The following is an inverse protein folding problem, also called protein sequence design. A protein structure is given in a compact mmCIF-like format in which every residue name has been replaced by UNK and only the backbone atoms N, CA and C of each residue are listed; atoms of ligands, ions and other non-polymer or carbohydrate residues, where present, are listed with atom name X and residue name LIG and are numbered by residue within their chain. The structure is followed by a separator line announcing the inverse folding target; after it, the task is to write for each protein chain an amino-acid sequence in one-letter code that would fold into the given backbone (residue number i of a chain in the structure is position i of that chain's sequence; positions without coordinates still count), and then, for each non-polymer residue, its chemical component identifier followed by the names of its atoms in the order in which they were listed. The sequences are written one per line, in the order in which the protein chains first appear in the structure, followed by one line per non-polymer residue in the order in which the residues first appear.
data_IF_893850339407
#
_entry.id   IF_893850339407
#
_cell.length_a   1.000
_cell.length_b   1.000
_cell.length_c   1.000
_cell.angle_alpha   90.00
_cell.angle_beta   90.00
_cell.angle_gamma   90.00
#
_symmetry.space_group_name_H-M   'P 1'
#
loop_
_entity.id
_entity.type
_entity.pdbx_description
1 polymer ?
#
# COMPACT_ATOMS: atom_id res chain seq x y z
N UNK A 1 21.07 -19.11 -1.38
CA UNK A 1 21.79 -17.71 -1.29
C UNK A 1 22.59 -18.06 -0.06
N UNK A 2 23.71 -17.52 0.82
CA UNK A 2 24.21 -17.59 2.14
C UNK A 2 23.68 -16.37 2.40
N UNK A 3 23.20 -16.55 3.89
CA UNK A 3 22.50 -16.03 4.36
C UNK A 3 23.43 -14.86 4.54
N UNK A 4 22.74 -13.38 4.81
CA UNK A 4 23.65 -11.85 4.89
C UNK A 4 23.46 -12.54 6.46
N UNK A 5 24.89 -11.79 7.07
CA UNK A 5 26.00 -11.40 8.12
C UNK A 5 24.91 -10.21 8.72
N UNK A 6 24.78 -10.22 10.09
CA UNK A 6 23.85 -8.97 10.54
C UNK A 6 25.01 -7.68 10.08
N UNK A 7 26.19 -7.31 10.11
CA UNK A 7 26.45 -6.22 9.31
C UNK A 7 25.70 -6.05 7.52
N UNK A 8 26.03 -6.78 6.99
CA UNK A 8 25.49 -6.87 5.62
C UNK A 8 24.17 -6.50 5.44
N UNK A 9 23.44 -7.19 6.54
CA UNK A 9 22.06 -6.77 6.68
C UNK A 9 21.96 -5.46 6.95
N UNK A 10 22.58 -4.89 7.83
CA UNK A 10 22.35 -3.47 8.51
C UNK A 10 22.16 -2.61 7.47
N UNK A 11 23.80 -2.64 6.28
CA UNK A 11 24.06 -1.82 5.28
C UNK A 11 23.02 -2.02 4.59
N UNK A 12 22.28 -3.03 4.05
CA UNK A 12 21.31 -2.99 2.88
C UNK A 12 20.03 -2.46 3.14
N UNK A 13 19.27 -2.78 4.14
CA UNK A 13 18.62 -1.54 4.71
C UNK A 13 19.06 -0.13 5.06
N UNK A 14 19.82 0.32 5.22
CA UNK A 14 20.16 2.05 5.35
C UNK A 14 20.45 2.28 3.61
N UNK A 15 20.94 1.46 2.61
CA UNK A 15 21.06 1.58 1.39
C UNK A 15 20.13 1.76 0.82
N UNK A 16 18.69 0.85 0.73
CA UNK A 16 17.54 0.81 0.09
C UNK A 16 16.78 2.49 1.06
N UNK A 17 17.05 2.85 2.11
CA UNK A 17 16.40 3.94 2.42
C UNK A 17 17.07 5.43 1.94
N UNK A 18 18.77 5.14 2.13
CA UNK A 18 19.38 6.41 1.34
C UNK A 18 19.16 5.90 -0.48
N UNK A 19 19.15 5.20 -0.98
CA UNK A 19 18.60 5.59 -2.53
C UNK A 19 17.03 6.01 -2.87
N UNK A 20 17.35 6.99 -3.28
CA UNK A 20 16.36 7.90 -4.58
C UNK A 20 15.71 6.62 -5.19
N UNK A 21 15.39 5.50 -5.41
CA UNK A 21 14.63 4.14 -6.09
C UNK A 21 13.74 3.86 -5.23
N UNK A 22 13.97 3.79 -4.26
CA UNK A 22 12.87 2.93 -3.06
C UNK A 22 12.33 3.90 -2.09
N UNK A 23 10.65 4.00 -2.85
CA UNK A 23 9.65 4.94 -1.93
C UNK A 23 9.61 4.57 -0.52
N UNK A 24 9.20 5.77 0.24
CA UNK A 24 8.74 5.18 1.46
C UNK A 24 8.00 4.11 1.80
N UNK A 25 7.14 3.65 1.11
CA UNK A 25 5.82 2.63 0.84
C UNK A 25 6.35 1.32 0.90
N UNK A 26 7.06 1.18 -0.34
CA UNK A 26 7.88 -0.23 -0.30
C UNK A 26 8.62 -0.10 1.20
N UNK A 27 9.43 0.39 1.31
CA UNK A 27 10.46 0.83 2.23
C UNK A 27 10.12 -0.26 4.10
N UNK A 28 8.62 0.34 4.03
CA UNK A 28 7.71 0.58 5.43
C UNK A 28 7.28 -1.06 5.00
N UNK A 29 6.62 -1.50 3.81
CA UNK A 29 6.50 -3.30 3.70
C UNK A 29 7.78 -4.09 3.74
N UNK A 30 8.79 -3.46 3.77
CA UNK A 30 10.03 -4.43 3.45
C UNK A 30 10.45 -4.80 5.00
N UNK A 31 10.26 -3.64 6.01
CA UNK A 31 10.43 -3.71 7.21
C UNK A 31 9.58 -4.42 8.10
N UNK A 32 8.19 -4.17 7.79
CA UNK A 32 7.32 -4.82 8.34
C UNK A 32 6.89 -6.34 8.05
N UNK A 33 7.66 -7.11 6.99
CA UNK A 33 7.69 -8.28 6.59
C UNK A 33 9.11 -8.75 6.66
N UNK A 34 9.72 -8.59 7.40
CA UNK A 34 11.16 -8.87 8.06
C UNK A 34 11.05 -10.59 8.95
N UNK A 35 11.66 -11.05 8.88
CA UNK A 35 11.25 -12.51 9.60
C UNK A 35 11.90 -12.34 11.21
N UNK A 36 11.67 -12.79 11.84
CA UNK A 36 11.71 -12.86 13.39
C UNK A 36 13.23 -12.62 14.10
N UNK A 37 14.07 -13.71 13.15
CA UNK A 37 15.58 -13.69 13.58
C UNK A 37 15.93 -11.82 12.72
N UNK A 38 15.81 -11.44 12.09
CA UNK A 38 16.25 -10.13 11.21
C UNK A 38 15.25 -8.84 12.53
N UNK A 39 14.34 -8.90 12.84
CA UNK A 39 13.55 -8.70 14.14
C UNK A 39 14.48 -8.32 14.76
N UNK A 40 15.39 -9.33 15.84
CA UNK A 40 16.53 -9.17 16.17
C UNK A 40 17.51 -8.85 16.33
N UNK A 41 17.93 -8.16 15.41
CA UNK A 41 18.93 -7.37 15.00
C UNK A 41 18.73 -5.77 14.88
N UNK A 42 17.40 -5.80 15.56
CA UNK A 42 17.01 -4.51 15.91
C UNK A 42 17.37 -4.12 17.17
N UNK A 43 18.15 -3.25 17.03
CA UNK A 43 18.37 -2.76 18.85
C UNK A 43 17.33 -1.69 19.03
N UNK A 44 17.25 -1.46 20.95
CA UNK A 44 16.06 -0.93 21.34
C UNK A 44 17.29 0.82 20.83
N UNK A 45 15.91 1.40 21.23
CA UNK A 45 16.37 3.16 20.44
C UNK A 45 17.01 3.49 21.92
N UNK A 46 17.80 4.22 21.57
CA UNK A 46 18.89 5.15 22.76
C UNK A 46 19.01 6.68 22.09
N UNK A 47 19.24 7.41 23.19
CA UNK A 47 20.43 8.53 22.84
C UNK A 47 21.29 8.63 23.47
N UNK A 48 22.01 9.03 23.00
CA UNK A 48 23.99 9.37 23.69
C UNK A 48 24.57 10.24 23.51
N UNK A 49 25.71 10.08 23.72
CA UNK A 49 26.39 11.45 23.13
C UNK A 49 26.68 11.82 21.55
N UNK A 50 26.40 10.34 20.85
CA UNK A 50 26.76 10.29 19.51
C UNK A 50 25.49 9.87 18.92
N UNK A 51 24.12 9.72 19.59
CA UNK A 51 23.08 9.48 18.73
C UNK A 51 21.73 10.04 19.61
N UNK A 52 21.63 11.35 18.71
CA UNK A 52 20.73 12.80 19.20
C UNK A 52 19.08 12.44 19.70
N UNK A 53 18.20 12.32 19.88
CA UNK A 53 16.81 12.28 19.72
C UNK A 53 16.62 12.41 18.42
N UNK A 54 15.45 11.63 17.66
CA UNK A 54 14.51 11.97 16.91
C UNK A 54 13.74 13.07 17.36
N UNK A 55 14.10 13.74 16.36
CA UNK A 55 12.83 15.06 15.99
C UNK A 55 11.34 15.30 15.15
N UNK A 56 10.42 15.17 15.77
CA UNK A 56 9.33 15.42 15.23
C UNK A 56 8.87 16.55 14.55
N UNK A 57 9.59 17.56 14.30
CA UNK A 57 9.39 18.61 14.00
C UNK A 57 9.15 18.69 12.24
N UNK A 58 8.64 18.94 11.94
CA UNK A 58 8.64 18.24 10.37
C UNK A 58 8.99 19.64 9.54
N UNK A 59 8.85 20.74 10.02
CA UNK A 59 9.51 22.28 9.77
C UNK A 59 10.90 22.10 10.18
N UNK A 60 11.41 21.68 11.08
CA UNK A 60 13.23 21.33 10.81
C UNK A 60 13.69 20.22 10.29
N UNK A 61 13.03 19.34 9.79
CA UNK A 61 13.04 18.66 8.55
C UNK A 61 12.96 19.06 7.18
N UNK A 62 12.61 20.08 7.21
CA UNK A 62 11.97 20.87 5.90
C UNK A 62 13.15 22.11 5.54
N UNK A 63 13.70 22.73 7.02
CA UNK A 63 14.64 23.61 6.67
C UNK A 63 16.53 23.10 6.60
N UNK A 64 16.19 22.32 6.99
CA UNK A 64 17.84 21.19 6.98
C UNK A 64 17.94 20.35 5.98
N UNK A 65 17.14 19.56 5.50
CA UNK A 65 16.34 19.04 4.19
C UNK A 65 17.27 17.52 4.34
N UNK A 66 18.44 17.37 3.60
CA UNK A 66 18.85 16.46 3.35
C UNK A 66 20.04 16.30 4.02
N UNK A 67 20.84 17.67 5.07
CA UNK A 67 21.84 17.32 6.19
C UNK A 67 20.59 17.06 7.68
N UNK A 68 19.68 16.93 7.59
CA UNK A 68 18.94 16.25 8.42
C UNK A 68 18.30 15.23 8.36
N UNK A 69 18.59 14.30 7.63
CA UNK A 69 18.27 13.04 6.71
C UNK A 69 19.45 12.47 6.96
N UNK A 70 20.34 12.56 6.49
CA UNK A 70 22.21 12.10 6.29
C UNK A 70 22.52 11.98 7.54
N UNK A 71 22.21 13.22 8.89
CA UNK A 71 22.36 13.18 10.37
C UNK A 71 22.00 11.67 10.78
N UNK A 72 20.55 11.67 10.43
CA UNK A 72 19.82 10.42 10.68
C UNK A 72 20.48 9.60 10.65
N UNK A 73 20.75 9.35 9.37
CA UNK A 73 21.39 8.47 8.21
C UNK A 73 22.47 7.49 9.30
N UNK A 74 22.98 8.62 9.27
CA UNK A 74 24.17 8.47 10.16
C UNK A 74 23.93 7.82 12.00
N UNK A 75 23.10 8.28 12.46
CA UNK A 75 22.62 7.53 13.92
C UNK A 75 22.29 6.64 13.68
N UNK A 76 21.55 6.26 12.42
CA UNK A 76 20.88 5.01 12.36
C UNK A 76 21.82 3.87 12.05
N UNK A 77 22.83 4.35 11.80
CA UNK A 77 24.23 3.40 11.67
C UNK A 77 25.28 3.25 12.70
N UNK A 78 25.11 3.60 13.81
CA UNK A 78 25.49 3.35 15.05
C UNK A 78 24.38 3.28 15.80
N UNK A 79 23.16 3.28 15.82
CA UNK A 79 22.11 2.61 16.71
C UNK A 79 20.76 2.17 15.71
N UNK A 80 21.33 0.59 15.16
CA UNK A 80 20.22 0.41 14.30
C UNK A 80 19.11 -0.02 14.82
N UNK A 81 18.17 0.91 15.42
CA UNK A 81 16.86 0.40 15.79
C UNK A 81 15.66 0.97 15.02
N UNK A 82 14.57 0.28 14.69
CA UNK A 82 13.63 0.45 14.00
C UNK A 82 12.73 1.58 14.10
N UNK A 83 12.66 1.95 15.33
CA UNK A 83 12.03 3.59 15.34
C UNK A 83 12.99 4.43 14.19
N UNK A 84 14.03 4.90 14.48
CA UNK A 84 15.11 5.92 13.70
C UNK A 84 15.25 5.55 11.86
N UNK A 85 14.56 3.57 12.13
CA UNK A 85 14.23 3.36 10.89
C UNK A 85 13.06 3.68 10.03
N UNK A 86 12.07 3.88 10.83
CA UNK A 86 10.84 4.31 10.12
C UNK A 86 10.74 5.95 10.59
N UNK A 87 11.28 6.65 11.44
CA UNK A 87 11.48 8.07 11.19
C UNK A 87 12.17 8.62 9.68
N UNK A 88 13.16 7.93 9.88
CA UNK A 88 14.15 7.94 8.46
C UNK A 88 13.19 8.04 6.96
N UNK A 89 12.07 6.86 7.08
CA UNK A 89 11.15 6.35 6.05
C UNK A 89 10.72 7.58 5.88
N UNK A 90 9.66 8.21 7.03
CA UNK A 90 9.09 9.04 6.76
C UNK A 90 9.46 10.85 6.89
N UNK A 91 10.32 11.23 7.10
CA UNK A 91 11.44 12.27 6.66
C UNK A 91 11.67 11.95 5.48
N UNK A 92 12.31 11.08 4.92
CA UNK A 92 12.80 10.50 3.34
C UNK A 92 11.13 11.17 2.25
N UNK A 93 9.81 10.31 2.91
CA UNK A 93 8.32 10.54 2.63
C UNK A 93 7.80 12.36 2.12
N UNK A 94 8.00 12.14 3.70
CA UNK A 94 8.13 14.18 3.20
C UNK A 94 8.72 15.50 2.68
N UNK A 95 9.89 15.20 2.44
CA UNK A 95 11.68 15.82 1.50
C UNK A 95 11.23 15.51 0.38
N UNK A 96 10.54 14.14 -0.19
CA UNK A 96 10.07 13.97 -1.48
C UNK A 96 8.56 14.47 -2.08
N UNK A 97 7.78 14.67 -0.89
CA UNK A 97 6.83 15.45 -1.20
C UNK A 97 6.56 16.78 -0.93
N UNK A 98 7.50 17.55 -0.09
CA UNK A 98 7.85 18.64 -0.67
C UNK A 98 9.04 19.11 -1.57
N UNK A 99 8.82 18.16 -2.36
CA UNK A 99 9.93 19.08 -3.89
C UNK A 99 11.19 19.46 -3.33
N UNK A 100 11.81 18.72 -1.99
CA UNK A 100 12.90 19.01 -1.72
C UNK A 100 14.55 18.90 -2.15
N UNK A 101 15.49 19.61 -2.68
CA UNK A 101 16.42 19.56 -3.44
C UNK A 101 17.25 18.10 -2.79
N UNK A 102 17.33 17.84 -3.58
CA UNK A 102 18.36 16.30 -3.32
C UNK A 102 17.22 14.61 -3.03
N UNK A 103 16.06 14.98 -2.71
CA UNK A 103 14.97 14.03 -2.64
C UNK A 103 13.82 13.65 -3.95
N UNK A 104 13.98 15.37 -4.73
CA UNK A 104 13.38 15.89 -5.95
C UNK A 104 14.18 14.94 -7.13
N UNK A 105 13.98 14.17 -7.50
CA UNK A 105 13.95 13.59 -9.25
C UNK A 105 14.08 15.42 -9.98
N UNK A 106 15.09 15.18 -11.01
CA UNK A 106 15.23 16.27 -12.37
C UNK A 106 14.09 15.72 -12.54
N UNK A 107 13.34 16.19 -13.51
CA UNK A 107 12.10 15.71 -14.49
C UNK A 107 13.51 15.46 -15.93
N UNK A 108 13.76 14.32 -15.98
CA UNK A 108 13.99 13.28 -16.96
C UNK A 108 13.30 13.53 -18.43
N UNK A 109 13.46 15.05 -18.57
CA UNK A 109 12.81 14.95 -20.05
C UNK A 109 13.71 14.52 -21.50
N UNK A 110 13.02 12.96 -20.92
CA UNK A 110 13.26 12.02 -22.80
C UNK A 110 12.71 13.28 -23.64
N UNK A 111 13.92 14.08 -24.15
CA UNK A 111 13.96 14.29 -26.09
C UNK A 111 13.85 13.17 -26.90
N UNK A 112 12.14 12.78 -27.00
CA UNK A 112 12.10 12.41 -28.42
C UNK A 112 10.82 13.10 -28.97
N UNK A 113 10.69 14.30 -29.73
CA UNK A 113 9.84 14.72 -30.71
C UNK A 113 8.66 13.90 -30.67
N UNK A 114 7.57 14.76 -29.98
CA UNK A 114 6.22 15.18 -30.75
C UNK A 114 5.26 16.22 -29.81
N UNK A 115 5.47 17.21 -30.88
CA UNK A 115 4.68 18.70 -31.08
C UNK A 115 3.28 18.68 -31.20
N UNK A 116 2.81 19.22 -30.49
CA UNK A 116 1.61 19.59 -30.29
C UNK A 116 0.04 18.73 -29.61
N UNK A 117 0.32 17.68 -28.78
CA UNK A 117 -0.74 17.26 -28.30
C UNK A 117 -0.85 17.36 -26.71
N UNK A 118 0.23 18.34 -26.05
CA UNK A 118 0.39 18.22 -24.25
C UNK A 118 -0.91 19.34 -23.84
N UNK A 119 -1.75 20.63 -24.87
CA UNK A 119 -2.70 20.93 -24.25
C UNK A 119 -3.81 20.28 -23.98
N UNK A 120 -4.56 19.35 -25.00
CA UNK A 120 -5.27 19.06 -24.95
C UNK A 120 -5.74 17.44 -23.71
N UNK A 121 -4.62 17.11 -23.30
CA UNK A 121 -3.74 15.97 -22.80
C UNK A 121 -4.29 16.12 -21.07
N UNK A 122 -3.71 17.45 -21.03
CA UNK A 122 -3.71 17.67 -19.46
C UNK A 122 -5.32 17.83 -19.05
N UNK A 123 -5.86 18.65 -20.08
CA UNK A 123 -7.36 19.35 -19.55
C UNK A 123 -8.13 18.12 -19.66
N UNK A 124 -8.45 16.89 -20.89
CA UNK A 124 -9.41 15.80 -20.57
C UNK A 124 -9.14 15.00 -19.98
N UNK A 125 -8.22 15.46 -19.02
CA UNK A 125 -7.72 13.95 -18.00
C UNK A 125 -7.65 14.37 -16.50
N UNK A 126 -8.28 15.98 -16.16
CA UNK A 126 -9.09 16.37 -15.24
C UNK A 126 -10.74 15.96 -14.98
N UNK A 127 -10.83 16.09 -16.03
CA UNK A 127 -12.51 15.94 -16.12
C UNK A 127 -13.70 14.67 -15.68
N UNK A 128 -12.72 13.41 -15.79
CA UNK A 128 -13.92 12.02 -15.71
C UNK A 128 -13.61 11.77 -13.92
N UNK A 129 -13.31 12.37 -13.36
CA UNK A 129 -13.22 12.21 -11.38
C UNK A 129 -14.15 13.55 -10.84
N UNK A 130 -13.80 14.55 -11.54
CA UNK A 130 -14.60 15.62 -11.18
C UNK A 130 -16.19 15.46 -11.78
N UNK A 131 -16.58 14.73 -12.46
CA UNK A 131 -18.02 15.01 -13.14
C UNK A 131 -18.72 13.45 -12.76
N UNK A 132 -17.92 12.07 -11.26
CA UNK A 132 -18.27 11.44 -10.99
C UNK A 132 -19.90 12.08 -10.11
N UNK A 133 -20.79 11.49 -9.99
CA UNK A 133 -21.68 11.61 -9.30
C UNK A 133 -21.84 11.40 -7.61
N UNK A 134 -21.60 12.14 -6.54
CA UNK A 134 -21.46 11.77 -4.91
C UNK A 134 -22.65 11.70 -4.44
N UNK A 135 -23.55 12.00 -5.02
CA UNK A 135 -25.25 12.27 -4.47
C UNK A 135 -25.38 10.47 -3.75
N UNK A 136 -25.62 10.30 -2.20
CA UNK A 136 -25.44 9.40 -1.59
C UNK A 136 -24.48 8.47 -1.18
N UNK A 137 -23.27 8.60 -1.68
CA UNK A 137 -21.92 8.31 -1.51
C UNK A 137 -21.43 8.35 -0.08
N UNK A 138 -21.02 7.37 0.23
CA UNK A 138 -20.19 7.25 2.01
C UNK A 138 -19.01 6.29 2.16
N UNK A 139 -17.64 7.22 2.37
CA UNK A 139 -16.96 6.42 2.42
C UNK A 139 -16.87 5.70 3.06
N UNK A 140 -16.06 4.31 3.05
CA UNK A 140 -15.16 3.09 3.90
C UNK A 140 -14.97 4.11 5.11
N UNK A 141 -15.37 3.03 6.33
CA UNK A 141 -14.33 3.67 7.66
C UNK A 141 -12.93 4.33 7.76
N UNK A 142 -12.47 3.40 6.77
CA UNK A 142 -10.80 3.51 6.65
C UNK A 142 -10.43 4.78 5.63
N UNK A 143 -10.81 4.89 4.50
CA UNK A 143 -10.52 5.86 3.32
C UNK A 143 -11.02 7.45 4.43
N UNK A 144 -12.44 7.45 4.75
CA UNK A 144 -12.98 8.73 6.16
C UNK A 144 -11.56 8.94 6.85
N UNK A 145 -11.43 7.98 7.86
CA UNK A 145 -10.23 8.33 9.03
C UNK A 145 -8.85 8.97 8.12
N UNK A 146 -8.26 8.13 7.00
CA UNK A 146 -7.09 8.68 6.58
C UNK A 146 -7.26 9.86 5.87
N UNK A 147 -8.45 10.29 5.36
CA UNK A 147 -8.60 11.60 4.89
C UNK A 147 -8.86 12.57 6.19
N UNK A 148 -9.70 12.25 7.01
CA UNK A 148 -9.70 13.33 8.17
C UNK A 148 -8.51 13.66 8.70
N UNK A 149 -7.56 12.48 8.68
CA UNK A 149 -5.87 12.66 9.40
C UNK A 149 -4.95 13.57 8.44
N UNK A 150 -5.39 13.73 7.17
CA UNK A 150 -4.68 14.40 6.30
C UNK A 150 -3.56 13.56 5.76
N UNK A 151 -3.31 12.62 6.40
CA UNK A 151 -2.01 11.53 5.66
C UNK A 151 -2.38 11.16 4.18
N UNK A 152 -1.82 11.41 3.23
CA UNK A 152 -1.37 10.80 2.09
C UNK A 152 -1.26 9.80 1.88
N UNK A 153 -0.51 9.34 2.78
CA UNK A 153 0.14 8.00 1.85
C UNK A 153 -0.68 6.94 2.74
N UNK A 154 -1.35 7.04 4.12
CA UNK A 154 -2.81 6.50 3.95
C UNK A 154 -3.71 6.57 3.61
N UNK A 155 -3.91 7.56 3.28
CA UNK A 155 -5.07 7.65 2.15
C UNK A 155 -4.96 6.72 0.87
N UNK A 156 -3.64 7.26 -0.13
CA UNK A 156 -3.86 6.23 -1.12
C UNK A 156 -3.29 4.76 -0.78
N UNK A 157 -3.15 3.86 0.45
CA UNK A 157 -3.41 2.83 0.88
C UNK A 157 -4.71 2.13 1.36
N UNK A 158 -5.36 2.84 1.68
CA UNK A 158 -6.93 3.19 1.79
C UNK A 158 -7.22 2.88 0.70
N UNK A 159 -7.56 3.89 -0.66
CA UNK A 159 -7.90 3.19 -2.07
C UNK A 159 -7.51 2.23 -2.17
N UNK A 160 -6.01 1.72 -2.39
CA UNK A 160 -5.49 0.19 -2.68
C UNK A 160 -6.15 -0.88 -2.21
N UNK A 161 -6.85 -0.70 -0.71
CA UNK A 161 -7.90 -1.75 -0.24
C UNK A 161 -9.04 -1.27 -0.87
N UNK A 162 -9.69 -0.80 -1.24
CA UNK A 162 -10.63 -0.78 -2.09
C UNK A 162 -10.79 -1.10 -3.60
N UNK A 163 -9.88 -0.78 -3.98
CA UNK A 163 -9.47 -1.83 -5.17
C UNK A 163 -9.11 -2.97 -5.23
N UNK A 164 -8.46 -3.57 -4.12
CA UNK A 164 -8.69 -4.92 -3.78
C UNK A 164 -9.76 -5.60 -3.51
N UNK A 165 -11.09 -5.11 -3.03
CA UNK A 165 -12.17 -5.62 -2.50
C UNK A 165 -13.17 -5.93 -4.12
N UNK A 166 -12.80 -7.38 -4.01
CA UNK A 166 -13.85 -7.31 -5.27
C UNK A 166 -15.19 -7.40 -5.37
N UNK A 167 -15.66 -7.48 -3.92
CA UNK A 167 -17.24 -7.08 -3.38
C UNK A 167 -17.88 -5.56 -3.64
N UNK A 168 -16.46 -4.60 -4.16
CA UNK A 168 -16.86 -3.34 -4.26
C UNK A 168 -17.23 -2.84 -5.87
N UNK A 169 -18.21 -2.42 -5.86
CA UNK A 169 -18.37 -2.15 -7.69
C UNK A 169 -17.49 -0.80 -8.09
N UNK A 170 -16.88 -1.17 -9.24
CA UNK A 170 -16.57 -0.18 -9.93
C UNK A 170 -17.12 1.54 -10.08
N UNK A 171 -18.16 1.42 -9.78
CA UNK A 171 -18.96 2.79 -9.56
C UNK A 171 -18.48 3.28 -7.91
N UNK A 172 -18.79 2.47 -7.25
CA UNK A 172 -18.43 2.91 -5.89
C UNK A 172 -16.89 2.90 -5.78
N UNK A 173 -16.39 2.46 -6.70
CA UNK A 173 -14.63 2.43 -6.33
C UNK A 173 -14.21 3.98 -6.16
N UNK A 174 -14.70 4.04 -8.09
CA UNK A 174 -14.93 5.64 -8.77
C UNK A 174 -15.13 6.54 -7.95
N UNK A 175 -16.46 6.58 -7.24
CA UNK A 175 -16.63 7.47 -5.76
C UNK A 175 -16.19 8.16 -5.19
N UNK A 176 -15.49 6.69 -4.52
CA UNK A 176 -14.34 6.48 -3.63
C UNK A 176 -12.82 7.40 -3.66
N UNK A 177 -12.73 7.11 -5.22
CA UNK A 177 -11.49 8.32 -5.67
C UNK A 177 -12.13 9.49 -6.19
N UNK A 178 -13.10 9.60 -6.73
CA UNK A 178 -13.64 11.04 -6.88
C UNK A 178 -13.70 11.75 -4.92
N UNK A 179 -14.31 11.49 -4.32
CA UNK A 179 -15.25 11.93 -3.54
C UNK A 179 -13.22 12.11 -2.46
N UNK A 180 -12.24 11.33 -2.47
CA UNK A 180 -10.73 11.74 -2.19
C UNK A 180 -9.90 12.58 -2.82
N UNK A 181 -10.24 12.40 -3.81
CA UNK A 181 -9.32 14.13 -4.89
C UNK A 181 -10.29 15.28 -4.64
N UNK A 182 -11.48 14.98 -3.95
CA UNK A 182 -11.95 16.56 -3.60
C UNK A 182 -12.35 17.31 -2.38
N UNK A 183 -11.09 16.01 -1.93
CA UNK A 183 -10.81 16.54 -0.42
C UNK A 183 -9.53 16.78 -0.21
N UNK A 184 -8.45 16.06 -0.93
CA UNK A 184 -7.28 16.13 -1.34
C UNK A 184 -6.63 16.42 -3.26
N UNK A 185 -6.20 17.29 -3.56
CA UNK A 185 -6.61 18.21 -4.88
C UNK A 185 -4.88 17.32 -5.16
N UNK A 186 -4.01 17.42 -4.18
CA UNK A 186 -2.64 16.68 -4.36
C UNK A 186 -2.87 15.38 -4.04
N UNK A 187 -3.59 14.21 -4.56
CA UNK A 187 -3.74 12.90 -4.12
C UNK A 187 -2.51 12.23 -4.94
N UNK A 188 -2.62 12.70 -6.32
CA UNK A 188 -2.46 11.98 -7.42
C UNK A 188 -0.73 12.70 -7.86
N UNK A 189 -0.22 12.48 -8.01
CA UNK A 189 1.57 12.73 -9.02
C UNK A 189 0.99 12.68 -9.88
N UNK A 190 2.33 13.40 -11.22
CA UNK A 190 1.99 13.08 -12.21
C UNK A 190 2.80 11.81 -13.27
N UNK A 191 2.22 11.54 -14.22
CA UNK A 191 2.66 9.83 -14.48
C UNK A 191 4.14 9.93 -15.18
N UNK A 192 4.52 9.07 -14.38
CA UNK A 192 6.36 8.83 -14.84
C UNK A 192 6.93 7.10 -15.46
N UNK A 193 7.30 7.01 -15.96
CA UNK A 193 8.11 5.89 -16.29
C UNK A 193 9.27 6.25 -15.55
N UNK A 194 9.61 4.90 -14.36
CA UNK A 194 10.93 4.78 -14.36
C UNK A 194 11.01 3.53 -14.64
N UNK A 195 12.99 3.32 -13.82
CA UNK A 195 12.91 1.53 -13.46
C UNK A 195 12.21 0.84 -12.18
N UNK A 196 11.42 1.39 -11.30
CA UNK A 196 10.33 0.74 -10.76
C UNK A 196 8.34 0.94 -11.35
N UNK A 197 8.32 1.57 -12.20
CA UNK A 197 6.86 1.72 -12.91
C UNK A 197 7.43 1.88 -14.27
N UNK A 198 6.56 0.99 -15.15
CA UNK A 198 6.93 0.56 -16.66
C UNK A 198 5.48 1.27 -16.95
N UNK A 199 5.68 1.18 -18.54
CA UNK A 199 4.18 2.23 -19.47
C UNK A 199 3.56 0.86 -18.68
N UNK A 200 2.07 1.51 -19.46
CA UNK A 200 0.92 0.19 -19.22
C UNK A 200 0.96 -0.10 -20.77
N UNK A 201 0.14 -1.25 -20.66
CA UNK A 201 -0.04 -2.22 -21.84
C UNK A 201 -1.92 -2.25 -21.61
N UNK A 202 -2.29 -1.78 -22.81
CA UNK A 202 -3.28 -1.22 -23.54
C UNK A 202 -4.00 -2.11 -24.66
N UNK A 203 -3.33 -3.89 -24.74
CA UNK A 203 -3.81 -4.92 -25.39
C UNK A 203 -4.75 -5.51 -24.47
N UNK A 204 -5.93 -5.42 -24.10
CA UNK A 204 -7.00 -5.98 -23.08
C UNK A 204 -6.57 -7.88 -22.88
N UNK A 205 -6.05 -8.07 -24.42
CA UNK A 205 -6.21 -9.53 -24.29
C UNK A 205 -4.54 -10.30 -23.12
N UNK A 206 -3.59 -9.32 -23.06
CA UNK A 206 -2.73 -9.34 -22.24
C UNK A 206 -2.99 -8.73 -20.81
N UNK A 207 -4.40 -8.35 -20.00
CA UNK A 207 -4.60 -8.26 -19.12
C UNK A 207 -5.55 -9.41 -18.45
N UNK A 208 -4.30 -9.85 -17.22
CA UNK A 208 -4.24 -10.97 -16.05
C UNK A 208 -4.41 -10.84 -14.80
N UNK A 209 -4.71 -11.33 -13.92
CA UNK A 209 -4.33 -11.30 -12.54
C UNK A 209 -3.11 -10.72 -11.99
N UNK A 210 -1.95 -11.38 -13.26
CA UNK A 210 -0.63 -10.91 -12.49
C UNK A 210 -0.13 -9.72 -13.31
N UNK A 211 -0.55 -9.11 -14.34
CA UNK A 211 -0.45 -7.95 -14.94
C UNK A 211 -1.45 -6.78 -13.96
N UNK A 212 -2.51 -7.16 -13.14
CA UNK A 212 -2.76 -6.55 -12.32
C UNK A 212 -2.44 -6.03 -11.00
N UNK A 213 -1.68 -7.06 -10.48
CA UNK A 213 -0.57 -6.86 -9.09
C UNK A 213 0.62 -6.44 -9.85
N UNK A 214 1.14 -6.53 -10.73
CA UNK A 214 2.00 -5.54 -11.21
C UNK A 214 1.78 -4.35 -11.64
N UNK A 215 0.49 -3.84 -12.17
CA UNK A 215 0.00 -2.64 -12.29
C UNK A 215 -0.31 -2.30 -10.57
N UNK A 216 -0.51 -2.81 -10.07
CA UNK A 216 -0.73 -1.98 -8.68
C UNK A 216 1.03 -2.10 -7.87
N UNK A 217 1.68 -2.46 -7.93
CA UNK A 217 3.76 -1.92 -8.15
C UNK A 217 3.85 -1.05 -8.21
N UNK A 218 3.44 -0.73 -9.73
CA UNK A 218 3.72 0.50 -10.56
C UNK A 218 3.06 1.59 -10.02
N UNK A 219 1.80 1.51 -9.33
CA UNK A 219 1.03 2.66 -8.80
C UNK A 219 1.95 2.81 -7.53
N UNK A 220 2.07 2.20 -6.71
CA UNK A 220 3.02 2.29 -5.22
C UNK A 220 4.00 3.01 -5.72
N UNK A 221 4.42 2.95 -6.87
CA UNK A 221 5.50 3.84 -7.33
C UNK A 221 5.87 4.96 -7.83
N UNK A 222 4.39 5.41 -8.54
CA UNK A 222 3.77 6.18 -9.14
C UNK A 222 2.35 6.48 -8.94
N UNK A 223 1.81 6.74 -8.24
CA UNK A 223 0.22 7.27 -8.01
C UNK A 223 0.00 8.17 -8.71
N UNK A 224 0.05 8.19 -9.96
CA UNK A 224 -0.51 9.04 -10.69
C UNK A 224 -2.21 8.70 -11.03
N UNK A 225 -2.68 9.76 -11.23
CA UNK A 225 -4.36 9.40 -12.10
C UNK A 225 -4.47 8.66 -13.09
N UNK A 226 -3.75 8.30 -14.14
CA UNK A 226 -3.54 7.89 -15.41
C UNK A 226 -3.11 6.02 -15.07
N UNK A 227 -2.53 5.76 -14.37
CA UNK A 227 -2.14 4.64 -13.32
C UNK A 227 -3.00 3.86 -12.61
N UNK A 228 -3.83 4.67 -11.65
CA UNK A 228 -4.80 4.76 -11.08
C UNK A 228 -6.15 4.25 -12.14
N UNK A 229 -6.57 5.01 -13.02
CA UNK A 229 -7.83 4.83 -13.77
C UNK A 229 -7.59 3.34 -14.52
N UNK A 230 -6.11 3.00 -14.95
CA UNK A 230 -5.85 1.92 -15.60
C UNK A 230 -6.20 0.61 -14.97
N UNK A 231 -5.30 0.85 -13.32
CA UNK A 231 -5.55 -0.76 -12.71
C UNK A 231 -7.62 -0.48 -12.68
N UNK A 232 -7.88 0.54 -12.08
CA UNK A 232 -9.46 0.17 -12.12
C UNK A 232 -10.09 -0.47 -13.36
N UNK A 233 -10.04 -0.17 -14.62
CA UNK A 233 -9.79 -0.64 -16.21
C UNK A 233 -9.23 -2.59 -15.98
N UNK A 234 -8.21 -2.35 -15.45
CA UNK A 234 -7.78 -3.77 -15.64
C UNK A 234 -8.35 -4.95 -14.81
N UNK A 235 -9.15 -4.10 -13.23
CA UNK A 235 -9.34 -4.78 -12.11
C UNK A 235 -10.86 -5.34 -12.58
N UNK A 236 -11.42 -4.38 -13.40
CA UNK A 236 -13.46 -4.52 -13.52
C UNK A 236 -12.95 -5.67 -15.39
N UNK A 237 -11.79 -5.80 -15.86
CA UNK A 237 -11.51 -6.81 -17.00
C UNK A 237 -11.37 -7.97 -16.26
N UNK A 238 -10.58 -8.49 -15.46
CA UNK A 238 -9.63 -9.66 -14.50
C UNK A 238 -10.64 -10.20 -13.93
N UNK A 239 -11.22 -9.29 -12.44
CA UNK A 239 -12.28 -10.05 -11.74
C UNK A 239 -13.41 -9.82 -12.31
N UNK A 240 -14.33 -10.78 -11.21
CA UNK A 240 -15.81 -10.89 -11.53
C UNK A 240 -16.52 -9.77 -10.30
N UNK A 241 -16.52 -8.52 -10.72
CA UNK A 241 -17.16 -7.41 -9.67
C UNK A 241 -18.41 -7.23 -9.53
N UNK A 242 -18.58 -7.25 -8.37
CA UNK A 242 -20.01 -6.97 -8.30
C UNK A 242 -20.87 -5.61 -8.59
N UNK A 243 -21.71 -5.85 -9.20
CA UNK A 243 -22.74 -5.49 -9.92
C UNK A 243 -23.62 -4.55 -8.94
N UNK A 244 -23.48 -2.78 -9.38
CA UNK A 244 -24.62 -2.40 -8.75
C UNK A 244 -26.12 -2.31 -9.19
N UNK A 245 -26.53 -3.62 -8.89
CA UNK A 245 -28.20 -3.57 -9.10
C UNK A 245 -28.93 -2.91 -8.42
N UNK A 246 -29.72 -1.95 -9.56
CA UNK A 246 -30.30 -0.96 -9.04
C UNK A 246 -31.52 -1.36 -9.42
N UNK A 247 -32.08 -1.87 -8.05
CA UNK A 247 -33.85 -1.94 -7.91
C UNK A 247 -33.89 -1.87 -6.38
N UNK A 248 -34.98 -0.93 -6.39
CA UNK A 248 -35.46 -0.75 -4.42
C UNK A 248 -35.82 -2.08 -3.93
N UNK A 249 -35.22 -2.69 -3.21
CA UNK A 249 -36.00 -3.87 -2.72
C UNK A 249 -37.59 -3.11 -2.10
N UNK A 250 -38.48 -3.97 -3.07
CA UNK A 250 -39.69 -3.85 -2.59
C UNK A 250 -39.99 -5.10 -1.69
N UNK A 251 -40.06 -4.87 -0.49
CA UNK A 251 -40.24 -6.37 0.88
C UNK A 251 -41.88 -6.72 0.38
N UNK A 252 -42.16 -8.17 -0.02
CA UNK A 252 -43.40 -8.75 0.49
C UNK A 252 -43.03 -9.72 1.49
N UNK A 253 -43.55 -9.14 2.54
CA UNK A 253 -43.71 -9.48 3.74
C UNK A 253 -44.82 -10.43 3.97
N UNK A 254 -44.50 -11.92 3.93
CA UNK A 254 -45.51 -12.83 3.97
C UNK A 254 -45.29 -13.27 5.55
N UNK A 255 -46.13 -13.40 6.00
CA UNK A 255 -45.76 -14.10 7.83
C UNK A 255 -45.72 -15.51 7.99
N UNK A 256 -45.61 -15.65 8.98
CA UNK A 256 -44.98 -17.62 9.40
C UNK A 256 -46.03 -18.51 9.74
N UNK A 257 -45.53 -19.93 9.32
CA UNK A 257 -46.56 -20.61 9.98
C UNK A 257 -45.65 -22.17 10.10
N UNK A 258 -46.61 -22.17 11.26
CA UNK A 258 -46.10 -22.95 12.60
C UNK A 258 -45.41 -24.56 11.80
N UNK A 259 -44.98 -25.60 12.93
CA UNK A 259 -44.25 -26.89 12.79
C UNK A 259 -45.54 -27.98 12.46
N UNK A 260 -45.37 -29.54 12.39
CA UNK A 260 -45.28 -30.16 13.95
C UNK A 260 -43.98 -30.95 13.54
N UNK A 261 -43.39 -31.52 14.85
CA UNK A 261 -42.75 -32.47 15.09
C UNK A 261 -43.56 -33.60 14.80
N UNK A 262 -43.33 -35.08 14.53
CA UNK A 262 -42.46 -35.43 15.52
C UNK A 262 -41.24 -36.71 15.12
N UNK A 263 -40.00 -38.13 15.51
CA UNK A 263 -39.89 -38.21 17.48
C UNK A 263 -38.67 -38.49 17.29
N UNK A 264 -38.04 -38.51 18.46
CA UNK A 264 -36.79 -39.58 18.85
C UNK A 264 -36.96 -41.02 18.78
N UNK A 265 -35.84 -41.83 19.41
CA UNK A 265 -35.25 -41.98 20.42
C UNK A 265 -33.80 -42.31 20.39
N UNK A 266 -33.70 -41.92 21.91
CA UNK A 266 -32.01 -41.79 22.09
C UNK A 266 -31.29 -43.25 22.34
N UNK A 267 -30.25 -43.47 22.69
CA UNK A 267 -29.58 -44.29 23.02
C UNK A 267 -28.23 -43.55 23.55
N UNK A 268 -27.69 -44.02 25.07
CA UNK A 268 -26.61 -43.23 26.07
C UNK A 268 -25.71 -44.43 25.91
N UNK A 269 -24.88 -43.70 26.48
CA UNK A 269 -23.27 -44.63 27.16
C UNK A 269 -21.91 -45.00 26.57
N UNK A 270 -20.54 -44.32 26.87
CA UNK A 270 -20.05 -44.35 28.24
C UNK A 270 -18.95 -43.42 27.91
N UNK A 271 -18.13 -42.67 28.61
CA UNK A 271 -16.88 -42.25 28.68
C UNK A 271 -15.58 -43.15 28.83
N UNK A 272 -14.38 -42.60 28.70
CA UNK A 272 -13.48 -42.45 29.29
C UNK A 272 -12.34 -41.72 28.68
N UNK A 273 -11.47 -40.47 29.49
CA UNK A 273 -10.59 -39.56 28.69
C UNK A 273 -9.08 -40.25 28.95
N UNK A 274 -7.98 -39.09 28.09
CA UNK A 274 -6.76 -39.22 28.10
C UNK A 274 -5.82 -38.00 27.49
N UNK A 275 -5.46 -37.57 28.08
CA UNK A 275 -4.02 -36.32 27.22
C UNK A 275 -3.83 -37.20 26.57
N UNK A 276 -3.47 -36.28 24.87
CA UNK A 276 -2.18 -36.02 24.62
C UNK A 276 -2.39 -35.00 23.83
N UNK A 277 -1.82 -33.77 23.64
CA UNK A 277 -2.08 -33.09 22.68
C UNK A 277 -0.32 -32.65 21.96
N UNK A 278 -0.25 -33.58 21.33
CA UNK A 278 1.00 -32.70 20.00
C UNK A 278 0.74 -30.93 20.19
N UNK A 279 2.59 -30.79 20.25
CA UNK A 279 2.43 -29.30 19.73
C UNK A 279 2.40 -28.81 18.51
N UNK A 280 1.13 -28.46 18.34
CA UNK A 280 1.11 -27.49 17.17
C UNK A 280 2.06 -26.58 16.70
N UNK A 281 3.35 -26.75 15.58
CA UNK A 281 3.74 -25.84 15.06
C UNK A 281 3.34 -24.77 15.09
N UNK A 282 3.93 -22.84 15.18
CA UNK A 282 3.61 -21.86 14.98
C UNK A 282 3.15 -22.05 13.19
N UNK A 283 1.95 -22.23 12.75
CA UNK A 283 2.05 -21.54 10.89
C UNK A 283 2.16 -20.44 11.00
N UNK A 284 3.44 -19.65 10.38
CA UNK A 284 2.74 -18.71 9.76
C UNK A 284 2.54 -17.64 9.12
N UNK A 285 1.85 -16.87 10.53
CA UNK A 285 1.12 -15.62 10.08
C UNK A 285 1.54 -14.74 9.36
N UNK A 286 2.52 -14.74 9.05
CA UNK A 286 3.14 -13.23 8.06
C UNK A 286 2.90 -14.34 6.90
N UNK A 287 2.85 -15.31 6.25
CA UNK A 287 2.00 -15.39 5.21
C UNK A 287 0.65 -14.92 4.96
N UNK A 288 0.22 -15.05 5.93
CA UNK A 288 -1.37 -14.44 5.90
C UNK A 288 -1.53 -13.33 5.81
N UNK A 289 -0.97 -12.35 6.88
CA UNK A 289 -0.72 -10.79 6.27
C UNK A 289 -0.27 -10.43 4.80
N UNK A 290 0.51 -10.89 4.56
CA UNK A 290 1.07 -10.68 3.42
C UNK A 290 0.18 -10.80 1.86
N UNK A 291 -1.02 -11.99 2.46
CA UNK A 291 -1.99 -12.67 1.27
C UNK A 291 -2.93 -11.48 1.32
N UNK A 292 -3.49 -10.89 2.56
CA UNK A 292 -4.41 -10.04 3.03
C UNK A 292 -3.96 -8.72 2.44
N UNK A 293 -2.76 -8.34 1.36
CA UNK A 293 -2.42 -6.82 1.23
C UNK A 293 -2.65 -6.51 -0.32
N UNK A 294 -2.56 -7.77 -0.93
CA UNK A 294 -2.93 -7.87 -2.76
C UNK A 294 -1.50 -7.23 -3.29
N UNK A 295 -1.12 -8.15 -4.83
CA UNK A 295 -0.46 -7.65 -5.47
C UNK A 295 0.74 -7.77 -5.21
N UNK A 296 1.66 -7.61 -6.45
CA UNK A 296 3.19 -8.09 -6.59
C UNK A 296 4.10 -6.61 -5.78
N UNK A 297 3.40 -5.85 -5.05
CA UNK A 297 4.17 -5.38 -4.03
C UNK A 297 4.71 -6.01 -3.11
N UNK A 298 3.87 -6.74 -2.36
CA UNK A 298 4.44 -8.19 -1.87
C UNK A 298 5.63 -9.13 -2.93
N UNK A 299 5.48 -9.40 -3.85
CA UNK A 299 6.24 -9.78 -4.73
C UNK A 299 7.68 -9.06 -4.55
N UNK A 300 8.18 -7.73 -5.12
CA UNK A 300 9.00 -7.02 -4.74
C UNK A 300 9.81 -6.81 -3.67
N UNK A 301 8.81 -6.81 -2.28
CA UNK A 301 9.41 -6.61 -0.77
C UNK A 301 9.90 -8.32 -0.88
N UNK A 302 9.36 -9.31 -1.28
CA UNK A 302 9.97 -10.70 -1.32
C UNK A 302 11.36 -11.01 -2.29
N UNK A 303 11.27 -9.97 -3.45
CA UNK A 303 12.28 -10.37 -3.89
C UNK A 303 13.20 -9.43 -2.95
N UNK A 304 13.47 -8.35 -2.69
CA UNK A 304 14.21 -7.96 -1.94
C UNK A 304 14.83 -8.56 -0.51
N UNK A 305 13.42 -8.88 -0.09
CA UNK A 305 13.37 -9.92 1.45
C UNK A 305 14.51 -11.41 1.12
N UNK A 306 13.96 -11.96 0.25
CA UNK A 306 14.96 -12.74 -0.46
C UNK A 306 16.31 -12.77 -0.91
N UNK A 307 16.77 -11.13 -1.17
CA UNK A 307 18.23 -10.63 -1.14
C UNK A 307 19.05 -10.26 -0.03
N UNK A 308 17.99 -9.85 1.21
CA UNK A 308 18.44 -9.90 3.00
C UNK A 308 18.39 -10.59 3.91
N UNK A 309 17.59 -11.74 3.48
CA UNK A 309 17.05 -12.60 4.31
C UNK A 309 18.13 -14.09 4.11
#
# INVERSE_FOLDING_TARGET
MPNLTAAEFKAKIIDFIKSRDFKSELLRQILSALPDDKLALFEEYRTDSTTDPISEDSYKWEREGGAYFALQLHMAEENFCLQRLEHLIQVKSHLTERGIAGFSRPVSSSITSHEEAKSTKEYTMNVDFSSVDLTGFTPSRSLSNSVNNDDISSIRNALFMEMNDDHLSTIALRQAIAWTYSKHPNLFVAYEENAYSQGMEHEQTKWNDHYYGMQEVYASSNFSLERIRHLVAVREHVFTIAQDDARPATVPNTQPQQAPKPSFPLREQSSTGSTHRPESKPENNVLKSLLLIGGVVAAIALVILAVIV
#
